data_IF_941983808702
#
_entry.id   IF_941983808702
#
_cell.length_a   1.000
_cell.length_b   1.000
_cell.length_c   1.000
_cell.angle_alpha   90.00
_cell.angle_beta   90.00
_cell.angle_gamma   90.00
#
_symmetry.space_group_name_H-M   'P 1'
#
loop_
_entity.id
_entity.type
_entity.pdbx_description
1 polymer ?
#
# COMPACT_ATOMS: atom_id res chain seq x y z
N UNK A 1 4.46 7.04 11.78
CA UNK A 1 3.67 5.71 12.72
C UNK A 1 3.64 4.72 12.42
N UNK A 2 3.98 4.09 13.55
CA UNK A 2 4.25 2.34 13.73
C UNK A 2 2.92 1.72 14.22
N UNK A 3 2.90 0.21 13.53
CA UNK A 3 2.05 -0.53 13.99
C UNK A 3 2.48 -1.78 14.13
N UNK A 4 2.02 -2.49 15.19
CA UNK A 4 2.42 -3.66 15.67
C UNK A 4 1.30 -4.92 14.96
N UNK A 5 1.84 -6.00 14.24
CA UNK A 5 1.05 -6.87 13.50
C UNK A 5 1.30 -8.57 13.96
N UNK A 6 0.25 -8.93 14.17
CA UNK A 6 0.37 -10.49 14.63
C UNK A 6 0.45 -11.39 13.46
N UNK A 7 1.07 -11.48 12.49
CA UNK A 7 1.70 -11.95 11.02
C UNK A 7 3.10 -11.39 10.62
N UNK A 8 2.59 -12.72 9.67
CA UNK A 8 4.62 -12.63 9.09
C UNK A 8 4.38 -11.74 8.14
N UNK A 9 5.47 -11.02 7.85
CA UNK A 9 5.82 -9.81 7.23
C UNK A 9 5.57 -10.03 5.54
N UNK A 10 5.13 -10.96 4.96
CA UNK A 10 5.33 -11.58 3.44
C UNK A 10 3.13 -11.61 3.70
N UNK A 11 2.40 -11.65 4.70
CA UNK A 11 1.35 -11.22 4.60
C UNK A 11 0.90 -9.75 3.77
N UNK A 12 1.52 -8.76 5.17
CA UNK A 12 1.18 -7.12 4.68
C UNK A 12 1.57 -6.90 3.26
N UNK A 13 2.68 -7.47 2.50
CA UNK A 13 2.84 -7.25 1.16
C UNK A 13 2.16 -7.99 -0.10
N UNK A 14 1.33 -9.09 0.30
CA UNK A 14 0.53 -9.86 -0.14
C UNK A 14 -0.78 -9.24 -0.60
N UNK A 15 -1.25 -8.46 1.03
CA UNK A 15 -2.65 -7.35 0.83
C UNK A 15 -2.44 -6.11 0.30
N UNK A 16 -0.98 -5.58 0.07
CA UNK A 16 -0.91 -4.92 -0.79
C UNK A 16 -0.74 -4.52 -2.13
N UNK A 17 -0.25 -5.79 -2.21
CA UNK A 17 0.02 -6.23 -4.03
C UNK A 17 -1.66 -6.73 -4.93
N UNK A 18 -2.64 -6.71 -4.03
CA UNK A 18 -3.64 -7.14 -4.75
C UNK A 18 -5.11 -5.89 -4.47
N UNK A 19 -5.66 -5.71 -5.26
CA UNK A 19 -6.98 -4.66 -4.84
C UNK A 19 -8.16 -5.08 -4.50
N UNK A 20 -8.67 -6.57 -4.29
CA UNK A 20 -10.12 -7.32 -4.50
C UNK A 20 -10.70 -6.93 -3.00
N UNK A 21 -9.78 -6.56 -1.99
CA UNK A 21 -9.82 -6.50 -0.62
C UNK A 21 -10.87 -5.47 -0.47
N UNK A 22 -10.23 -4.42 -1.24
CA UNK A 22 -10.88 -2.69 -1.19
C UNK A 22 -12.22 -2.72 -0.60
N UNK A 23 -13.48 -3.76 -1.76
CA UNK A 23 -15.04 -3.13 -1.01
C UNK A 23 -15.18 -3.87 -0.41
N UNK A 24 -14.61 -4.79 0.34
CA UNK A 24 -14.97 -5.02 2.17
C UNK A 24 -14.15 -4.78 3.30
N UNK A 25 -13.13 -4.23 3.07
CA UNK A 25 -11.93 -3.49 4.42
C UNK A 25 -11.73 -2.51 4.06
N UNK A 26 -11.64 -1.97 2.87
CA UNK A 26 -11.87 -0.26 2.84
C UNK A 26 -13.23 0.23 2.17
N UNK A 27 -14.50 0.03 2.67
CA UNK A 27 -15.34 0.67 1.83
C UNK A 27 -15.17 2.27 1.77
N UNK A 28 -14.51 2.94 2.59
CA UNK A 28 -15.06 4.45 2.34
C UNK A 28 -13.85 5.08 1.38
N UNK A 29 -12.29 4.13 1.00
CA UNK A 29 -11.34 4.43 0.04
C UNK A 29 -12.17 3.70 -1.14
N UNK A 30 -13.05 2.53 -1.13
CA UNK A 30 -13.44 1.79 -2.58
C UNK A 30 -14.63 3.39 -3.15
N UNK A 31 -14.88 4.05 -2.15
CA UNK A 31 -15.99 4.86 -2.95
C UNK A 31 -15.27 6.34 -3.29
N UNK A 32 -14.08 6.26 -3.62
CA UNK A 32 -13.33 7.52 -3.87
C UNK A 32 -12.33 6.81 -4.83
N UNK A 33 -11.98 5.38 -5.12
CA UNK A 33 -10.67 5.16 -5.92
C UNK A 33 -11.29 3.31 -5.87
N UNK A 34 -12.53 3.37 -7.04
CA UNK A 34 -13.07 2.26 -7.17
C UNK A 34 -12.73 1.14 -7.92
N UNK A 35 -12.66 -0.51 -7.44
CA UNK A 35 -11.88 -1.57 -8.01
C UNK A 35 -11.38 -1.72 -8.96
N UNK A 36 -12.44 -1.33 -10.00
CA UNK A 36 -12.77 -1.00 -11.48
C UNK A 36 -11.71 -0.14 -12.14
N UNK A 37 -10.88 1.10 -11.28
CA UNK A 37 -10.27 1.48 -11.67
C UNK A 37 -8.63 1.53 -11.39
N UNK A 38 -8.68 0.39 -10.91
CA UNK A 38 -7.43 -0.45 -10.55
C UNK A 38 -6.80 -1.00 -11.86
N UNK A 39 -5.19 -0.61 -11.61
CA UNK A 39 -4.47 -1.70 -12.36
C UNK A 39 -3.29 -1.94 -11.74
N UNK A 40 -2.51 -3.26 -12.96
CA UNK A 40 -1.13 -4.16 -11.66
C UNK A 40 -0.35 -3.46 -12.82
N UNK A 41 0.21 -2.95 -11.88
CA UNK A 41 2.06 -2.29 -12.41
C UNK A 41 2.48 -3.62 -12.52
N UNK A 42 3.29 -4.20 -13.80
CA UNK A 42 4.50 -5.44 -14.03
C UNK A 42 6.01 -4.38 -13.52
N UNK A 43 6.29 -4.51 -12.67
CA UNK A 43 7.13 -4.30 -12.14
C UNK A 43 8.61 -5.08 -12.44
N UNK A 44 10.26 -4.72 -12.71
CA UNK A 44 10.76 -5.47 -12.67
C UNK A 44 11.14 -7.13 -12.16
N UNK A 45 10.94 -8.15 -12.69
CA UNK A 45 11.32 -9.20 -11.87
C UNK A 45 12.01 -9.68 -10.70
N UNK A 46 11.57 -10.13 -9.92
CA UNK A 46 12.67 -9.79 -8.62
C UNK A 46 12.65 -8.41 -7.98
N UNK A 47 11.98 -7.54 -8.30
CA UNK A 47 12.51 -6.28 -7.89
C UNK A 47 11.40 -5.76 -7.00
N UNK A 48 9.87 -5.49 -7.88
CA UNK A 48 9.05 -4.92 -7.33
C UNK A 48 7.13 -5.34 -8.36
N UNK A 49 6.67 -5.33 -7.66
CA UNK A 49 5.22 -5.46 -8.19
C UNK A 49 4.72 -4.56 -7.71
N UNK A 50 3.23 -4.22 -8.09
CA UNK A 50 2.30 -3.16 -7.54
C UNK A 50 0.84 -3.22 -8.08
N UNK A 51 0.28 -2.34 -7.40
CA UNK A 51 -0.68 -1.56 -8.24
C UNK A 51 -0.77 -0.47 -8.50
N UNK A 52 -2.21 0.37 -9.07
CA UNK A 52 -2.44 1.71 -9.22
C UNK A 52 -3.83 1.76 -9.22
N UNK A 53 -4.36 2.63 -9.57
CA UNK A 53 -5.41 3.52 -9.56
C UNK A 53 -5.72 4.79 -10.81
N UNK A 54 -6.58 4.44 -11.43
CA UNK A 54 -6.60 5.68 -12.01
C UNK A 54 -7.64 6.82 -11.71
N UNK A 55 -7.70 7.09 -10.37
CA UNK A 55 -8.76 7.68 -9.15
C UNK A 55 -7.51 8.27 -8.21
N UNK A 56 -7.56 9.62 -8.32
CA UNK A 56 -6.95 10.39 -7.20
C UNK A 56 -7.67 11.44 -7.09
N UNK A 57 -8.06 12.09 -5.83
CA UNK A 57 -8.08 13.47 -5.77
C UNK A 57 -7.62 13.90 -4.47
N UNK A 58 -6.84 15.20 -4.59
CA UNK A 58 -5.51 15.57 -4.09
C UNK A 58 -6.27 16.19 -2.77
N UNK A 59 -5.69 15.77 -1.50
CA UNK A 59 -6.32 15.77 -0.09
C UNK A 59 -6.64 17.99 -0.30
N UNK A 60 -7.42 18.55 0.29
CA UNK A 60 -7.54 19.88 -0.01
C UNK A 60 -8.50 20.32 1.25
N UNK A 61 -8.19 21.47 1.82
CA UNK A 61 -8.85 21.80 2.86
C UNK A 61 -9.46 23.31 2.80
N UNK A 62 -10.55 23.73 2.23
CA UNK A 62 -10.91 24.75 1.68
C UNK A 62 -10.29 25.41 0.26
N UNK A 63 -9.40 26.29 0.42
CA UNK A 63 -8.41 26.58 -1.16
C UNK A 63 -6.88 25.94 -0.36
N UNK A 64 -6.91 24.97 0.36
CA UNK A 64 -5.05 24.85 0.72
C UNK A 64 -5.41 23.52 0.50
N UNK A 65 -3.88 23.42 -0.63
CA UNK A 65 -3.68 22.21 -1.24
C UNK A 65 -2.09 22.01 -1.20
N UNK A 66 -1.96 20.73 -0.82
CA UNK A 66 -0.05 20.65 -1.35
C UNK A 66 0.11 21.02 -2.59
N UNK A 67 1.22 21.52 -2.68
CA UNK A 67 2.73 21.29 -3.95
C UNK A 67 2.08 19.81 -4.52
N UNK A 68 2.46 20.24 -6.20
CA UNK A 68 2.36 18.69 -6.77
C UNK A 68 4.13 18.53 -7.29
N UNK A 69 4.10 17.63 -7.61
CA UNK A 69 5.56 17.55 -8.61
C UNK A 69 5.74 17.98 -10.12
N UNK A 70 6.31 18.72 -10.28
CA UNK A 70 6.64 19.66 -11.39
C UNK A 70 6.62 18.81 -12.75
N UNK A 71 7.01 17.68 -12.75
CA UNK A 71 7.79 16.99 -13.72
C UNK A 71 6.90 15.27 -13.68
N UNK A 72 5.90 15.40 -12.91
CA UNK A 72 4.93 14.39 -13.17
C UNK A 72 4.42 14.33 -14.77
N UNK A 73 3.92 12.85 -15.00
CA UNK A 73 3.06 13.12 -16.26
C UNK A 73 1.93 13.07 -16.38
N UNK A 74 1.45 14.05 -17.50
CA UNK A 74 0.03 14.93 -17.42
C UNK A 74 -1.02 13.68 -17.43
N UNK A 75 -0.31 12.55 -17.91
CA UNK A 75 -1.71 11.84 -18.39
C UNK A 75 -1.68 11.01 -17.04
N UNK A 76 -1.01 11.11 -15.92
CA UNK A 76 -1.03 10.33 -14.71
C UNK A 76 -1.44 11.44 -13.83
N UNK A 77 -1.96 12.95 -13.85
CA UNK A 77 -2.50 13.53 -12.91
C UNK A 77 -3.23 12.81 -11.75
N UNK A 78 -4.37 12.34 -12.03
CA UNK A 78 -5.06 11.49 -11.25
C UNK A 78 -4.76 9.99 -10.63
N UNK A 79 -3.76 9.29 -11.23
CA UNK A 79 -3.38 8.16 -10.93
C UNK A 79 -2.68 8.32 -9.04
N UNK A 80 -2.66 6.93 -8.72
CA UNK A 80 -1.69 6.86 -7.27
C UNK A 80 -1.18 5.41 -8.24
N UNK A 81 -0.25 4.61 -7.37
CA UNK A 81 0.69 4.04 -7.74
C UNK A 81 0.82 3.65 -6.12
N UNK A 82 0.83 1.53 -6.35
CA UNK A 82 0.72 1.12 -4.76
C UNK A 82 2.40 0.25 -4.88
N UNK A 83 3.26 0.39 -4.60
CA UNK A 83 4.56 -0.47 -4.99
C UNK A 83 4.80 -1.09 -4.16
N UNK A 84 5.61 -2.69 -4.06
CA UNK A 84 5.89 -3.21 -3.04
C UNK A 84 7.30 -3.45 -3.97
N UNK A 85 8.29 -3.18 -3.09
CA UNK A 85 9.51 -3.41 -3.43
C UNK A 85 10.41 -4.45 -2.48
N UNK A 86 10.99 -5.39 -3.28
CA UNK A 86 11.00 -6.53 -2.48
C UNK A 86 12.29 -6.16 -1.77
N UNK A 87 12.66 -6.89 -0.57
CA UNK A 87 11.25 -8.15 0.38
C UNK A 87 10.52 -7.13 0.97
N UNK A 88 10.90 -6.07 1.42
CA UNK A 88 9.79 -5.45 2.66
C UNK A 88 9.30 -4.07 2.89
N UNK A 89 9.78 -3.48 1.39
CA UNK A 89 9.05 -2.10 1.29
C UNK A 89 8.28 -1.28 0.45
N UNK A 90 7.19 -1.06 1.07
CA UNK A 90 6.39 -0.34 0.24
C UNK A 90 6.23 1.08 -0.01
N UNK A 91 5.67 1.38 -1.35
CA UNK A 91 5.45 2.99 -1.88
C UNK A 91 4.46 3.05 -2.28
N UNK A 92 3.14 4.27 -1.31
CA UNK A 92 2.28 4.37 -1.74
C UNK A 92 2.73 6.52 -2.44
N UNK A 93 2.55 5.96 -3.91
CA UNK A 93 2.97 7.48 -4.78
C UNK A 93 1.71 8.00 -5.22
N UNK A 94 1.68 9.40 -4.88
CA UNK A 94 0.80 10.10 -5.34
C UNK A 94 1.23 11.47 -5.75
N UNK A 95 0.53 12.09 -6.79
CA UNK A 95 1.14 13.43 -7.88
C UNK A 95 1.75 14.61 -6.38
N UNK A 96 1.62 15.05 -5.02
CA UNK A 96 1.24 16.25 -4.34
C UNK A 96 2.49 15.46 -2.79
N UNK A 97 2.12 13.69 -2.59
CA UNK A 97 2.88 13.14 -1.63
C UNK A 97 3.19 11.81 -2.09
N UNK A 98 4.10 11.22 -1.18
CA UNK A 98 3.79 9.63 -1.17
C UNK A 98 4.22 9.06 0.40
N UNK A 99 3.97 7.94 0.62
CA UNK A 99 4.48 7.58 1.96
C UNK A 99 5.49 6.55 1.57
N UNK A 100 6.49 6.09 2.51
CA UNK A 100 7.36 4.75 2.57
C UNK A 100 6.88 4.04 3.91
N UNK A 101 6.54 2.75 3.55
CA UNK A 101 5.77 2.09 4.62
C UNK A 101 6.78 0.57 4.59
N UNK A 102 7.70 0.19 5.37
CA UNK A 102 8.58 -0.90 5.66
C UNK A 102 8.60 -1.26 6.45
N UNK A 103 8.63 -2.80 6.60
CA UNK A 103 8.27 -3.89 7.22
C UNK A 103 9.24 -4.50 8.18
N UNK A 104 9.38 -4.64 9.59
CA UNK A 104 10.27 -4.97 10.31
C UNK A 104 9.93 -6.43 10.90
N UNK A 105 10.20 -7.57 10.62
CA UNK A 105 10.07 -9.13 10.99
C UNK A 105 10.90 -9.25 12.49
N UNK A 106 9.96 -9.15 13.34
CA UNK A 106 10.27 -9.42 14.86
C UNK A 106 10.30 -11.17 14.93
N UNK A 107 9.34 -11.77 14.91
CA UNK A 107 9.32 -13.19 14.86
C UNK A 107 8.49 -13.86 13.85
N UNK A 108 8.35 -15.06 13.58
CA UNK A 108 7.13 -15.72 12.42
C UNK A 108 5.90 -15.21 12.16
N UNK A 109 5.51 -15.13 13.30
CA UNK A 109 4.29 -14.56 13.51
C UNK A 109 3.68 -12.93 14.12
N UNK A 110 4.85 -11.99 13.89
CA UNK A 110 5.30 -10.62 13.94
C UNK A 110 6.05 -9.91 13.58
N UNK A 111 5.67 -9.00 13.34
CA UNK A 111 6.24 -8.32 12.29
C UNK A 111 5.82 -6.24 12.96
N UNK A 112 6.74 -5.75 13.29
CA UNK A 112 5.85 -4.34 13.21
C UNK A 112 6.28 -3.28 12.11
N UNK A 113 5.48 -2.70 11.30
CA UNK A 113 5.28 -1.97 10.54
C UNK A 113 5.53 -0.57 11.11
N UNK A 114 6.34 0.43 10.46
CA UNK A 114 6.73 1.72 9.88
C UNK A 114 6.06 2.60 9.17
N UNK A 115 5.41 3.94 9.08
CA UNK A 115 5.49 4.53 8.08
C UNK A 115 6.24 5.68 8.10
N UNK A 116 6.15 6.21 7.03
CA UNK A 116 6.72 7.71 6.88
C UNK A 116 6.27 8.52 5.71
N UNK A 117 5.96 9.63 5.76
CA UNK A 117 4.94 10.66 4.97
C UNK A 117 5.78 11.75 4.47
N UNK A 118 5.67 11.91 3.25
CA UNK A 118 6.66 12.86 2.57
C UNK A 118 6.06 13.65 1.71
N UNK A 119 5.91 14.98 1.30
CA UNK A 119 5.47 15.88 0.73
C UNK A 119 5.77 16.73 -0.14
N UNK A 120 5.53 17.34 -1.40
CA UNK A 120 6.04 17.91 -2.09
C UNK A 120 6.66 19.55 -1.99
N UNK A 121 8.32 19.46 -1.85
CA UNK A 121 8.32 21.27 -1.53
C UNK A 121 8.39 21.37 0.08
N UNK A 122 8.93 22.44 0.68
CA UNK A 122 9.27 22.87 1.63
C UNK A 122 8.15 23.58 2.37
N UNK A 123 7.08 23.91 1.70
CA UNK A 123 6.18 24.60 1.80
C UNK A 123 4.94 23.73 2.26
N UNK A 124 4.95 22.63 1.78
CA UNK A 124 3.77 21.53 1.71
C UNK A 124 4.28 20.13 3.09
N UNK A 125 5.70 21.12 2.79
CA UNK A 125 6.68 19.75 3.94
C UNK A 125 6.19 20.70 5.32
N UNK A 126 6.82 21.62 5.28
CA UNK A 126 6.98 22.21 7.03
C UNK A 126 6.26 23.48 6.90
N UNK A 127 5.30 24.44 6.25
CA UNK A 127 4.38 25.48 6.05
C UNK A 127 3.52 25.14 7.41
N UNK A 128 3.25 26.13 8.05
CA UNK A 128 2.10 26.43 9.28
C UNK A 128 0.91 26.15 8.12
N UNK A 129 0.79 26.91 7.03
CA UNK A 129 -0.42 26.82 7.10
C UNK A 129 -1.30 25.69 6.25
N UNK A 130 -0.58 24.65 6.16
CA UNK A 130 -1.18 23.67 5.61
C UNK A 130 -0.49 22.18 6.72
N UNK A 131 -0.04 22.54 8.05
CA UNK A 131 -0.16 21.38 8.68
C UNK A 131 -1.41 20.65 9.88
N UNK A 132 -3.01 21.41 9.77
CA UNK A 132 -3.82 20.78 9.63
C UNK A 132 -4.13 19.99 8.20
N UNK A 133 -3.21 19.99 7.22
CA UNK A 133 -4.23 19.50 5.91
C UNK A 133 -3.02 17.68 5.99
N UNK A 134 -1.71 18.20 7.02
CA UNK A 134 -0.81 17.38 7.24
C UNK A 134 -1.63 16.11 7.63
N UNK A 135 -1.85 16.73 8.69
CA UNK A 135 -2.48 15.61 10.31
C UNK A 135 -4.02 14.66 9.63
N UNK A 136 -4.84 15.33 8.84
CA UNK A 136 -5.90 14.95 8.29
C UNK A 136 -5.57 13.82 7.10
N UNK A 137 -4.64 14.30 6.45
CA UNK A 137 -3.74 13.14 5.18
C UNK A 137 -3.26 12.00 6.25
N UNK A 138 -2.35 12.57 6.96
CA UNK A 138 -1.52 11.24 7.39
C UNK A 138 -2.98 10.54 8.32
N UNK A 139 -3.60 11.12 9.19
CA UNK A 139 -5.08 10.06 9.70
C UNK A 139 -5.36 9.27 9.14
N UNK A 140 -5.87 10.09 7.74
CA UNK A 140 -6.64 9.41 6.77
C UNK A 140 -5.72 7.67 6.06
N UNK A 141 -4.45 7.91 6.12
CA UNK A 141 -3.97 6.82 5.43
C UNK A 141 -3.40 5.90 6.94
N UNK A 142 -3.17 6.40 8.07
CA UNK A 142 -3.07 5.85 9.44
C UNK A 142 -4.58 4.60 9.28
N UNK A 143 -5.60 5.48 9.22
CA UNK A 143 -6.84 4.95 9.47
C UNK A 143 -6.94 3.68 8.10
N UNK A 144 -6.80 3.94 7.14
CA UNK A 144 -6.74 2.85 6.11
C UNK A 144 -5.92 1.64 6.76
N UNK A 145 -4.48 1.62 6.92
CA UNK A 145 -3.26 0.52 6.99
C UNK A 145 -4.10 0.31 8.48
N UNK A 146 -4.65 0.42 9.64
CA UNK A 146 -5.47 -0.02 10.79
C UNK A 146 -6.58 -1.10 10.52
N UNK A 147 -7.24 -0.50 9.20
CA UNK A 147 -8.04 -1.52 8.45
C UNK A 147 -7.70 -2.58 8.30
N UNK A 148 -6.26 -2.46 7.68
CA UNK A 148 -5.71 -3.78 7.47
C UNK A 148 -5.15 -5.20 8.02
N UNK A 149 -5.18 -4.50 9.00
CA UNK A 149 -4.43 -5.35 10.42
C UNK A 149 -5.67 -6.71 10.50
N UNK A 150 -6.72 -6.38 10.62
CA UNK A 150 -7.59 -7.73 11.07
C UNK A 150 -7.76 -8.55 9.84
N UNK A 151 -7.72 -7.98 8.91
CA UNK A 151 -7.62 -9.12 7.78
C UNK A 151 -6.41 -9.49 7.25
N UNK A 152 -4.95 -9.08 7.49
CA UNK A 152 -3.69 -9.93 7.36
C UNK A 152 -3.47 -10.92 8.67
N UNK A 153 -4.05 -10.30 9.87
CA UNK A 153 -3.91 -11.07 11.43
C UNK A 153 -4.59 -12.43 10.91
N UNK A 154 -5.49 -12.19 10.32
CA UNK A 154 -6.93 -13.67 10.08
C UNK A 154 -6.33 -14.19 8.78
N UNK A 155 -5.23 -13.75 7.96
CA UNK A 155 -4.82 -14.51 6.77
C UNK A 155 -3.52 -15.50 7.50
N UNK A 156 -2.65 -14.87 8.59
CA UNK A 156 -1.72 -16.09 9.18
C UNK A 156 -2.68 -16.73 10.44
N UNK A 157 -3.37 -16.45 10.80
CA UNK A 157 -4.61 -17.47 11.27
C UNK A 157 -5.24 -18.93 10.58
N UNK A 158 -5.61 -18.06 9.35
CA UNK A 158 -6.29 -19.07 8.19
C UNK A 158 -5.29 -19.90 7.77
N UNK A 159 -3.94 -19.39 7.79
CA UNK A 159 -2.78 -20.37 6.98
C UNK A 159 -2.19 -21.26 7.85
N UNK A 160 -1.99 -20.96 9.24
CA UNK A 160 -2.10 -21.90 10.20
C UNK A 160 -2.82 -23.28 10.67
N UNK A 161 -4.01 -22.80 9.81
CA UNK A 161 -5.26 -24.15 9.82
C UNK A 161 -4.61 -25.23 9.86
N UNK A 162 -5.32 -26.32 10.02
CA UNK A 162 -4.47 -27.88 9.87
C UNK A 162 -5.27 -28.65 8.75
N UNK A 163 -6.69 -27.86 8.20
CA UNK A 163 -6.88 -27.71 7.03
C UNK A 163 -6.60 -27.04 5.71
N UNK A 164 -5.79 -26.03 5.85
CA UNK A 164 -5.31 -25.27 4.81
C UNK A 164 -4.28 -26.42 4.08
N UNK A 165 -4.92 -26.09 2.57
CA UNK A 165 -3.88 -26.95 1.61
C UNK A 165 -3.27 -25.50 0.45
N UNK A 166 -3.43 -24.93 0.73
CA UNK A 166 -2.86 -24.25 -0.42
C UNK A 166 -4.23 -23.04 -0.76
N UNK A 167 -4.05 -21.98 -1.87
CA UNK A 167 -5.07 -21.10 -2.39
C UNK A 167 -4.44 -21.15 -3.76
N UNK A 168 -5.43 -20.54 -4.88
CA UNK A 168 -5.22 -20.83 -5.90
C UNK A 168 -5.17 -19.17 -5.96
N UNK A 169 -4.14 -18.52 -6.76
CA UNK A 169 -4.36 -17.41 -7.29
C UNK A 169 -5.07 -17.21 -8.50
N UNK A 170 -5.59 -15.82 -8.46
CA UNK A 170 -6.75 -15.17 -9.35
C UNK A 170 -5.92 -14.81 -10.42
N UNK A 171 -6.30 -15.07 -11.57
CA UNK A 171 -5.50 -14.73 -13.05
C UNK A 171 -5.68 -13.53 -13.40
N UNK A 172 -6.91 -12.65 -12.91
CA UNK A 172 -7.02 -11.10 -13.40
C UNK A 172 -6.53 -10.01 -12.36
N UNK A 173 -6.59 -10.75 -10.69
CA UNK A 173 -6.57 -9.87 -9.71
C UNK A 173 -4.60 -10.00 -9.00
N UNK A 174 -4.43 -11.55 -9.06
CA UNK A 174 -3.12 -11.87 -8.00
C UNK A 174 -1.90 -11.83 -8.80
N UNK A 175 -1.64 -11.10 -10.18
CA UNK A 175 -0.45 -11.21 -10.85
C UNK A 175 0.83 -10.50 -9.95
N UNK A 176 0.45 -8.92 -9.51
CA UNK A 176 1.77 -8.75 -8.55
C UNK A 176 2.01 -9.59 -7.27
N UNK A 177 0.98 -10.05 -6.56
CA UNK A 177 1.12 -10.89 -5.42
C UNK A 177 1.71 -12.27 -5.86
N UNK A 178 1.43 -12.90 -7.11
CA UNK A 178 1.95 -13.75 -7.36
C UNK A 178 3.38 -13.81 -8.28
N UNK A 179 4.11 -12.48 -9.04
CA UNK A 179 5.48 -12.23 -8.43
C UNK A 179 6.09 -12.37 -7.60
N UNK A 180 5.70 -11.79 -6.65
CA UNK A 180 5.88 -11.47 -4.96
C UNK A 180 6.04 -12.92 -4.84
N UNK A 181 5.34 -13.97 -4.90
CA UNK A 181 5.80 -15.47 -4.30
C UNK A 181 6.52 -15.83 -4.68
N UNK A 182 6.74 -15.48 -6.63
CA UNK A 182 7.82 -16.80 -7.21
C UNK A 182 8.70 -15.68 -6.62
N UNK A 183 9.55 -14.67 -6.41
CA UNK A 183 10.09 -14.15 -5.81
C UNK A 183 11.10 -14.88 -4.32
N UNK A 184 10.03 -14.49 -3.37
CA UNK A 184 9.92 -15.44 -2.35
C UNK A 184 10.32 -17.11 -2.65
N UNK A 185 9.65 -17.92 -3.25
CA UNK A 185 10.26 -19.11 -3.85
C UNK A 185 11.81 -19.21 -4.09
N UNK A 186 12.49 -17.95 -4.87
CA UNK A 186 13.48 -18.48 -5.59
C UNK A 186 14.33 -18.08 -4.50
N UNK A 187 14.31 -17.28 -4.18
CA UNK A 187 15.28 -16.96 -2.83
C UNK A 187 15.28 -17.89 -1.71
N UNK A 188 14.99 -18.71 -1.92
CA UNK A 188 14.67 -19.82 -0.29
C UNK A 188 15.52 -21.05 -1.14
N UNK A 189 15.54 -20.95 -2.78
CA UNK A 189 16.18 -21.88 -3.11
C UNK A 189 17.56 -21.72 -3.92
N UNK A 190 18.34 -20.51 -3.22
CA UNK A 190 19.66 -20.02 -3.56
C UNK A 190 20.28 -20.36 -1.69
#
# INVERSE_FOLDING_TARGET
FNLDVKCNWKFAIENYCESYHLPTIHPELNKVSNINDHYHIQGLPNRFAGQGSKKYEQPAKGNKKFNIFSNWDKDMLKNSEYIALFPNVMIGLHIDHFYVFWLEPLTMNKTKEHMQMYYVGNESANGEDLKELRKENSRFWKDVMLEDINAIEGMQEGRNSPVYNGGNFSPIMDQPTHQFHKWVANSLME
#
